data_IF_212858033439
#
_entry.id   IF_212858033439
#
_cell.length_a   1.000
_cell.length_b   1.000
_cell.length_c   1.000
_cell.angle_alpha   90.00
_cell.angle_beta   90.00
_cell.angle_gamma   90.00
#
_symmetry.space_group_name_H-M   'P 1'
#
loop_
_entity.id
_entity.type
_entity.pdbx_description
1 polymer ?
#
# COMPACT_ATOMS: atom_id res chain seq x y z
N UNK A 1 10.31 -5.54 4.80
CA UNK A 1 9.78 -4.73 3.15
C UNK A 1 9.29 -3.47 3.59
N UNK A 2 8.18 -3.22 3.31
CA UNK A 2 7.60 -2.30 3.68
C UNK A 2 8.17 -1.00 4.37
N UNK A 3 8.27 -0.98 5.40
CA UNK A 3 8.92 -0.23 6.51
C UNK A 3 10.24 -0.05 5.97
N UNK A 4 10.95 -1.15 5.34
CA UNK A 4 12.62 -0.35 4.61
C UNK A 4 12.14 0.42 4.07
N UNK A 5 11.45 0.20 2.85
CA UNK A 5 11.16 1.29 1.41
C UNK A 5 10.61 2.53 2.40
N UNK A 6 9.80 2.26 3.01
CA UNK A 6 9.37 3.89 3.58
C UNK A 6 10.20 4.36 4.60
N UNK A 7 11.22 3.62 4.82
CA UNK A 7 12.00 4.38 5.53
C UNK A 7 13.29 5.28 4.26
N UNK A 8 13.63 4.33 3.35
CA UNK A 8 14.83 4.63 2.15
C UNK A 8 15.75 3.51 2.30
N UNK A 9 15.36 2.75 3.06
CA UNK A 9 16.57 1.64 3.26
C UNK A 9 16.34 0.66 1.86
N UNK A 10 16.07 0.99 0.72
CA UNK A 10 15.80 0.38 -0.29
C UNK A 10 17.08 -1.08 -0.44
N UNK A 11 18.17 -1.12 -0.38
CA UNK A 11 19.08 -1.96 -0.68
C UNK A 11 18.27 -3.56 0.79
N UNK A 12 18.28 -2.94 1.80
CA UNK A 12 17.82 -3.86 2.66
C UNK A 12 16.08 -4.53 2.22
N UNK A 13 15.37 -3.28 2.05
CA UNK A 13 14.47 -3.61 1.40
C UNK A 13 14.41 -4.99 0.33
N UNK A 14 14.96 -4.71 -0.70
CA UNK A 14 15.48 -5.59 -1.29
C UNK A 14 15.69 -7.10 -1.19
N UNK A 15 16.84 -7.25 -0.12
CA UNK A 15 17.36 -8.29 0.46
C UNK A 15 16.48 -8.63 1.17
N UNK A 16 15.71 -8.29 2.23
CA UNK A 16 14.44 -8.80 3.12
C UNK A 16 13.42 -9.72 1.92
N UNK A 17 13.21 -8.58 0.70
CA UNK A 17 12.06 -9.27 0.19
C UNK A 17 12.95 -10.68 -0.33
N UNK A 18 13.71 -11.07 -0.94
CA UNK A 18 14.67 -11.98 -1.15
C UNK A 18 14.66 -13.22 -0.39
N UNK A 19 14.75 -12.84 1.06
CA UNK A 19 14.40 -13.44 1.95
C UNK A 19 13.49 -14.75 2.02
N UNK A 20 12.44 -14.04 1.62
CA UNK A 20 10.79 -15.47 1.67
C UNK A 20 11.51 -16.91 0.84
N UNK A 21 11.34 -18.12 1.80
CA UNK A 21 11.58 -19.20 0.93
C UNK A 21 10.57 -20.12 1.68
N UNK A 22 10.53 -21.17 0.88
CA UNK A 22 9.35 -22.60 1.18
C UNK A 22 8.75 -22.35 1.36
N UNK A 23 7.65 -22.84 2.22
CA UNK A 23 6.30 -22.39 2.87
C UNK A 23 5.79 -21.11 3.52
N UNK A 24 7.11 -20.04 3.40
CA UNK A 24 6.25 -18.52 3.38
C UNK A 24 6.56 -17.96 1.85
N UNK A 25 6.62 -18.51 0.48
CA UNK A 25 6.54 -18.34 -0.63
C UNK A 25 5.73 -17.64 -1.32
N UNK A 26 4.98 -18.41 -0.65
CA UNK A 26 3.30 -18.36 -1.46
C UNK A 26 2.27 -17.57 -0.58
N UNK A 27 3.08 -17.22 0.64
CA UNK A 27 2.59 -16.52 1.33
C UNK A 27 2.05 -14.90 1.00
N UNK A 28 0.99 -14.09 1.63
CA UNK A 28 0.29 -12.91 1.22
C UNK A 28 1.71 -12.00 1.54
N UNK A 29 2.38 -12.05 2.63
CA UNK A 29 4.03 -11.06 2.72
C UNK A 29 4.51 -11.06 1.53
N UNK A 30 5.23 -12.01 1.22
CA UNK A 30 5.41 -12.63 0.25
C UNK A 30 5.24 -12.16 -1.20
N UNK A 31 4.06 -12.32 -1.64
CA UNK A 31 3.58 -10.95 -2.68
C UNK A 31 3.56 -10.19 -2.51
N UNK A 32 2.90 -9.65 -1.27
CA UNK A 32 2.84 -8.35 -0.97
C UNK A 32 4.84 -7.60 -1.52
N UNK A 33 5.81 -8.43 -0.70
CA UNK A 33 7.50 -7.92 -0.92
C UNK A 33 7.57 -7.94 -2.11
N UNK A 34 7.08 -9.02 -3.27
CA UNK A 34 7.58 -9.09 -4.33
C UNK A 34 6.99 -7.66 -5.34
N UNK A 35 5.77 -7.29 -4.82
CA UNK A 35 4.95 -6.22 -5.53
C UNK A 35 5.68 -5.02 -5.28
N UNK A 36 6.27 -4.65 -3.75
CA UNK A 36 7.10 -3.42 -3.26
C UNK A 36 7.89 -3.59 -4.30
N UNK A 37 8.99 -4.68 -4.31
CA UNK A 37 10.16 -4.72 -5.33
C UNK A 37 9.79 -4.11 -6.22
N UNK A 38 9.05 -4.93 -6.91
CA UNK A 38 9.13 -5.00 -8.42
C UNK A 38 8.55 -3.21 -8.87
N UNK A 39 7.48 -2.51 -7.88
CA UNK A 39 7.00 -1.23 -8.34
C UNK A 39 8.38 -0.26 -7.95
N UNK A 40 9.26 -0.93 -7.13
CA UNK A 40 10.59 0.32 -6.56
C UNK A 40 11.72 -0.09 -8.22
N UNK A 41 11.76 -1.18 -8.55
CA UNK A 41 12.60 -1.42 -9.75
C UNK A 41 12.24 -1.02 -11.28
N UNK A 42 10.61 -0.97 -11.31
CA UNK A 42 9.84 -0.13 -12.13
C UNK A 42 9.59 -1.06 -13.42
N UNK A 43 9.21 -2.27 -12.66
CA UNK A 43 8.84 -3.43 -13.22
C UNK A 43 7.62 -4.21 -12.79
N UNK A 44 6.79 -3.69 -11.81
CA UNK A 44 5.12 -4.21 -11.35
C UNK A 44 4.49 -4.27 -12.76
N UNK A 45 4.25 -5.53 -13.08
CA UNK A 45 3.15 -5.63 -13.68
C UNK A 45 1.52 -5.72 -13.87
N UNK A 46 0.98 -4.81 -14.42
CA UNK A 46 -0.67 -5.18 -14.10
C UNK A 46 -1.24 -6.47 -14.01
N UNK A 47 -0.34 -7.56 -13.21
CA UNK A 47 -1.32 -8.70 -13.00
C UNK A 47 -2.01 -8.92 -12.41
N UNK A 48 -3.19 -9.95 -11.77
CA UNK A 48 -4.19 -9.87 -10.69
C UNK A 48 -2.90 -10.63 -9.34
N UNK A 49 -3.47 -10.30 -8.42
CA UNK A 49 -2.81 -11.13 -6.88
C UNK A 49 -3.37 -12.80 -7.05
N UNK A 50 -2.61 -14.20 -6.87
CA UNK A 50 -3.36 -14.87 -6.95
C UNK A 50 -4.64 -14.91 -5.94
N UNK A 51 -5.92 -15.68 -6.16
CA UNK A 51 -6.64 -15.33 -5.90
C UNK A 51 -6.74 -15.71 -3.83
N UNK A 52 -6.46 -16.96 -3.33
CA UNK A 52 -5.86 -16.70 -2.02
C UNK A 52 -5.30 -15.57 -1.69
N UNK A 53 -4.47 -15.22 -1.99
CA UNK A 53 -3.83 -14.02 -1.84
C UNK A 53 -4.27 -12.87 -1.64
N UNK A 54 -5.36 -12.57 -3.04
CA UNK A 54 -5.90 -11.52 -2.99
C UNK A 54 -7.11 -11.13 -1.97
N UNK A 55 -7.64 -12.26 -1.65
CA UNK A 55 -9.07 -11.96 -0.58
C UNK A 55 -8.53 -11.76 1.20
N UNK A 56 -6.97 -12.78 1.52
CA UNK A 56 -6.17 -12.59 2.30
C UNK A 56 -6.07 -10.73 2.47
N UNK A 57 -5.31 -10.29 1.06
CA UNK A 57 -4.88 -9.11 1.18
C UNK A 57 -6.18 -7.53 1.35
N UNK A 58 -7.65 -8.46 0.61
CA UNK A 58 -8.50 -7.61 0.98
C UNK A 58 -9.42 -7.97 2.32
N UNK A 59 -9.05 -8.53 2.91
CA UNK A 59 -9.30 -8.88 4.08
C UNK A 59 -8.66 -8.30 5.58
N UNK A 60 -7.50 -7.70 5.38
CA UNK A 60 -7.11 -7.10 6.55
C UNK A 60 -6.75 -5.51 5.72
N UNK A 61 -6.70 -4.73 6.65
CA UNK A 61 -6.25 -3.41 6.59
C UNK A 61 -4.84 -3.29 5.87
N UNK A 62 -3.73 -3.68 6.79
CA UNK A 62 -2.79 -3.44 6.50
C UNK A 62 -2.31 -4.18 5.29
N UNK A 63 -2.44 -5.04 4.88
CA UNK A 63 -2.41 -5.71 3.40
C UNK A 63 -2.90 -5.13 2.40
N UNK A 64 -4.34 -4.55 2.44
CA UNK A 64 -4.74 -3.82 1.70
C UNK A 64 -4.20 -2.29 1.20
N UNK A 65 -3.62 -1.83 2.52
CA UNK A 65 -2.33 -0.53 2.44
C UNK A 65 -1.35 -0.74 1.86
N UNK A 66 -0.68 -2.15 1.96
CA UNK A 66 0.80 -2.15 1.38
C UNK A 66 0.56 -2.55 -0.01
N UNK A 67 -0.30 -2.88 -0.42
CA UNK A 67 -0.71 -3.16 -1.77
C UNK A 67 -0.90 -1.94 -2.86
N UNK A 68 -1.91 -0.77 -1.94
CA UNK A 68 -2.25 0.32 -2.02
C UNK A 68 -0.60 1.13 -2.74
N UNK A 69 0.27 1.55 -1.87
CA UNK A 69 1.78 1.56 -1.63
C UNK A 69 2.44 1.07 -2.71
N UNK A 70 2.52 -0.16 -2.62
CA UNK A 70 3.10 -0.76 -3.77
C UNK A 70 2.38 -0.22 -5.27
N UNK A 71 1.25 -0.14 -5.82
CA UNK A 71 0.47 0.86 -6.83
C UNK A 71 1.05 2.47 -6.91
N UNK A 72 1.33 2.84 -5.46
CA UNK A 72 1.09 4.25 -5.55
C UNK A 72 3.09 4.57 -6.04
N UNK A 73 3.97 3.76 -5.55
CA UNK A 73 5.11 3.67 -5.67
C UNK A 73 5.60 3.68 -7.28
N UNK A 74 4.76 2.42 -8.35
CA UNK A 74 4.53 2.05 -9.23
C UNK A 74 4.05 3.60 -10.23
N UNK A 75 3.47 4.78 -9.51
CA UNK A 75 2.13 5.56 -10.29
C UNK A 75 1.83 5.38 -10.94
N UNK A 76 0.95 4.62 -10.09
CA UNK A 76 -0.56 3.89 -10.80
C UNK A 76 -2.06 3.94 -9.86
N UNK A 77 -2.15 4.98 -9.84
CA UNK A 77 -2.56 6.46 -9.25
C UNK A 77 -4.14 5.41 -9.43
N UNK A 78 -4.84 4.78 -9.81
CA UNK A 78 -6.20 3.85 -10.54
C UNK A 78 -6.21 2.89 -9.57
N UNK A 79 -4.91 1.87 -9.29
CA UNK A 79 -4.92 0.67 -8.79
C UNK A 79 -4.40 1.28 -7.18
N UNK A 80 -3.67 2.06 -7.09
CA UNK A 80 -3.47 2.18 -5.74
C UNK A 80 -4.85 2.60 -4.88
N UNK A 81 -5.57 3.89 -5.70
CA UNK A 81 -6.91 4.22 -5.36
C UNK A 81 -8.10 2.85 -4.71
N UNK A 82 -8.36 2.07 -5.67
CA UNK A 82 -8.92 0.92 -5.28
C UNK A 82 -8.48 0.32 -4.28
N UNK A 83 -6.88 -0.28 -3.82
CA UNK A 83 -6.57 -0.55 -2.97
C UNK A 83 -6.65 0.06 -1.44
N UNK A 84 -6.22 1.17 -1.94
CA UNK A 84 -6.44 2.25 -0.61
C UNK A 84 -7.56 2.48 -0.25
N UNK A 85 -8.77 2.55 -1.12
CA UNK A 85 -10.41 2.31 -0.73
C UNK A 85 -10.74 1.33 0.00
N UNK A 86 -10.27 0.05 -0.22
CA UNK A 86 -10.63 -0.81 0.60
C UNK A 86 -9.69 -0.61 2.20
N UNK A 87 -8.46 -0.53 1.78
CA UNK A 87 -7.84 0.09 3.54
C UNK A 87 -8.69 0.94 4.20
N UNK A 88 -9.06 1.83 3.72
CA UNK A 88 -9.77 2.64 4.30
C UNK A 88 -11.37 2.39 4.97
N UNK A 89 -11.95 1.34 4.59
CA UNK A 89 -13.20 0.23 4.42
C UNK A 89 -13.13 -0.45 5.75
N UNK A 90 -11.53 -0.69 5.43
CA UNK A 90 -11.30 -1.48 6.76
C UNK A 90 -10.96 -0.70 8.06
N UNK A 91 -10.52 0.42 7.96
CA UNK A 91 -10.79 1.36 9.34
C UNK A 91 -9.52 1.98 9.13
N UNK A 92 -8.74 2.26 7.78
CA UNK A 92 -7.39 3.13 7.55
C UNK A 92 -7.93 4.17 8.07
N UNK A 93 -7.50 5.02 8.60
CA UNK A 93 -8.02 6.71 8.85
C UNK A 93 -6.88 7.37 8.91
N UNK A 94 -5.67 7.05 9.05
CA UNK A 94 -4.18 8.23 9.39
C UNK A 94 -4.04 9.23 8.34
N UNK A 95 -4.90 9.93 7.64
CA UNK A 95 -4.94 11.09 7.00
C UNK A 95 -3.73 12.34 7.29
N UNK A 96 -3.04 12.68 8.17
CA UNK A 96 -1.88 13.42 8.25
C UNK A 96 -1.22 12.18 7.82
N UNK A 97 -0.75 11.57 7.83
CA UNK A 97 0.53 10.43 7.15
C UNK A 97 -0.13 10.45 5.67
N UNK A 98 -0.78 10.06 5.20
CA UNK A 98 -0.93 9.96 4.11
C UNK A 98 -0.53 11.07 3.10
N UNK A 99 -1.17 12.27 3.97
CA UNK A 99 -1.18 13.50 3.19
C UNK A 99 0.22 14.28 3.09
N UNK A 100 0.89 13.79 4.37
CA UNK A 100 2.09 14.48 4.70
C UNK A 100 3.38 13.81 4.63
N UNK A 101 3.24 12.32 5.01
CA UNK A 101 3.95 11.76 5.32
C UNK A 101 4.86 10.64 4.49
N UNK A 102 3.44 9.75 3.96
CA UNK A 102 3.89 8.59 3.13
C UNK A 102 4.63 8.97 2.01
N UNK A 103 5.69 8.48 1.71
CA UNK A 103 6.73 8.50 0.33
C UNK A 103 6.19 7.70 -0.42
N UNK A 104 5.36 7.19 -0.12
CA UNK A 104 4.53 6.77 -1.60
C UNK A 104 3.62 7.26 -2.14
N UNK A 105 2.66 8.40 -1.16
CA UNK A 105 1.56 8.78 -2.14
C UNK A 105 1.77 10.56 -2.10
N UNK A 106 2.89 10.98 -1.21
CA UNK A 106 3.27 12.33 -1.46
C UNK A 106 3.22 12.93 -3.11
N UNK A 107 3.84 12.17 -4.04
CA UNK A 107 3.60 12.74 -5.54
C UNK A 107 2.42 12.03 -6.00
N UNK A 108 1.51 11.69 -5.57
CA UNK A 108 0.15 11.47 -6.09
C UNK A 108 -1.01 12.25 -5.36
N UNK A 109 -0.94 13.12 -4.62
CA UNK A 109 -1.70 13.86 -3.48
C UNK A 109 -2.69 14.42 -3.74
N UNK A 110 -2.31 15.57 -5.23
CA UNK A 110 -3.28 15.71 -6.08
C UNK A 110 -3.91 14.93 -7.20
N UNK A 111 -3.80 13.60 -7.36
CA UNK A 111 -4.25 13.12 -8.53
C UNK A 111 -5.96 12.62 -8.00
N UNK A 112 -6.44 12.85 -9.14
CA UNK A 112 -8.14 13.42 -9.33
C UNK A 112 -8.12 11.81 -9.31
N UNK A 113 -7.96 10.40 -8.77
CA UNK A 113 -8.54 9.70 -9.15
C UNK A 113 -8.31 8.77 -7.67
N UNK A 114 -7.04 9.51 -7.11
CA UNK A 114 -6.90 9.01 -5.42
C UNK A 114 -7.42 10.29 -4.45
N UNK A 115 -7.76 11.66 -5.15
CA UNK A 115 -8.86 12.86 -4.42
C UNK A 115 -9.91 12.00 -3.22
N UNK A 116 -11.12 11.54 -4.24
CA UNK A 116 -12.08 10.83 -3.73
C UNK A 116 -11.73 9.50 -2.36
N UNK A 117 -10.31 9.20 -2.29
CA UNK A 117 -10.13 8.33 -1.14
C UNK A 117 -9.69 8.98 -0.21
N UNK A 118 -8.87 10.15 -0.40
CA UNK A 118 -8.27 10.74 0.20
C UNK A 118 -8.89 12.13 1.03
N UNK A 119 -9.89 12.37 0.99
CA UNK A 119 -11.34 13.10 1.14
C UNK A 119 -11.67 11.86 2.26
N UNK A 120 -12.40 10.67 2.14
CA UNK A 120 -12.74 9.61 2.91
C UNK A 120 -11.91 9.31 4.47
N UNK A 121 -10.89 9.28 4.07
CA UNK A 121 -10.43 9.24 4.68
C UNK A 121 -9.61 9.82 5.95
N UNK A 122 -9.57 11.86 5.13
CA UNK A 122 -9.77 12.63 5.98
C UNK A 122 -11.31 13.01 6.85
N UNK A 123 -11.83 12.77 6.10
CA UNK A 123 -13.55 12.52 6.83
C UNK A 123 -13.61 11.98 8.02
N UNK A 124 -13.38 10.39 8.25
CA UNK A 124 -13.14 9.20 8.69
C UNK A 124 -11.98 9.76 9.99
N UNK A 125 -11.22 10.39 9.70
CA UNK A 125 -9.89 10.89 10.60
C UNK A 125 -10.37 11.85 11.35
N UNK A 126 -10.96 13.32 10.71
CA UNK A 126 -11.72 14.12 11.73
C UNK A 126 -12.81 13.46 12.59
N UNK A 127 -13.46 12.56 12.62
CA UNK A 127 -14.44 12.06 13.12
C UNK A 127 -14.05 11.55 14.55
N UNK A 128 -13.33 10.53 14.11
CA UNK A 128 -12.23 9.79 15.49
C UNK A 128 -11.37 11.01 16.20
N UNK A 129 -11.03 11.94 15.81
CA UNK A 129 -10.11 13.03 16.41
C UNK A 129 -10.81 14.48 16.97
N UNK A 130 -11.90 14.65 16.24
CA UNK A 130 -12.87 15.74 16.44
C UNK A 130 -13.64 15.73 17.80
N UNK A 131 -13.78 14.73 18.84
CA UNK A 131 -14.09 14.34 20.16
C UNK A 131 -12.71 15.60 21.29
N UNK A 132 -12.09 16.30 20.93
CA UNK A 132 -11.81 17.45 21.99
C UNK A 132 -11.52 18.68 21.91
#
# INVERSE_FOLDING_TARGET
VWILFAAGHDDEALAAASGFREAAEESTPAHLARRLTAAHLGTLEDLPLPEPVRKTAEGSEMYARHAAEAWAMAGNAKRAARWLDRAVDLGFSNWPYLARYSPFFRHLVDDATLRPVFEKAERRWKALTGNH
#
